data_IF_085681283957
#
_entry.id   IF_085681283957
#
_cell.length_a   1.000
_cell.length_b   1.000
_cell.length_c   1.000
_cell.angle_alpha   90.00
_cell.angle_beta   90.00
_cell.angle_gamma   90.00
#
_symmetry.space_group_name_H-M   'P 1'
#
loop_
_entity.id
_entity.type
_entity.pdbx_description
1 polymer ?
#
# COMPACT_ATOMS: atom_id res chain seq x y z
N UNK A 1 7.66 13.10 -56.82
CA UNK A 1 6.88 11.82 -56.21
C UNK A 1 7.90 12.41 -54.15
N UNK A 2 6.83 13.47 -53.86
CA UNK A 2 7.05 13.45 -52.11
C UNK A 2 5.92 12.94 -51.67
N UNK A 3 5.91 11.73 -51.38
CA UNK A 3 5.06 11.04 -50.36
C UNK A 3 5.32 11.58 -49.28
N UNK A 4 4.08 11.82 -48.61
CA UNK A 4 4.50 12.59 -46.75
C UNK A 4 5.37 11.84 -46.04
N UNK A 5 6.42 12.84 -45.70
CA UNK A 5 6.79 12.43 -44.46
C UNK A 5 6.00 12.99 -43.24
N UNK A 6 5.53 12.19 -42.80
CA UNK A 6 4.84 12.17 -41.63
C UNK A 6 5.52 11.88 -40.42
N UNK A 7 6.45 12.74 -40.08
CA UNK A 7 7.07 12.91 -39.03
C UNK A 7 6.13 12.70 -37.84
N UNK A 8 5.81 11.48 -37.30
CA UNK A 8 5.05 11.27 -36.37
C UNK A 8 6.30 11.63 -35.55
N UNK A 9 6.21 12.53 -34.95
CA UNK A 9 6.76 13.14 -33.23
C UNK A 9 5.74 12.64 -32.20
N UNK A 10 6.33 11.48 -31.55
CA UNK A 10 5.61 10.74 -30.41
C UNK A 10 6.75 11.81 -30.06
N UNK A 11 5.17 12.94 -29.43
CA UNK A 11 6.11 13.24 -27.88
C UNK A 11 5.05 12.37 -26.94
N UNK A 12 6.14 11.99 -26.81
CA UNK A 12 6.10 10.95 -24.84
C UNK A 12 5.46 11.80 -24.33
N UNK A 13 3.90 11.95 -24.18
CA UNK A 13 3.11 12.24 -22.93
C UNK A 13 3.75 12.24 -21.59
N UNK A 14 4.19 13.01 -21.21
CA UNK A 14 4.84 12.46 -20.07
C UNK A 14 4.19 13.13 -18.67
N UNK A 15 3.20 12.27 -18.45
CA UNK A 15 2.46 12.30 -17.23
C UNK A 15 3.37 11.90 -15.76
N UNK A 16 2.88 12.50 -14.72
CA UNK A 16 2.98 11.51 -13.34
C UNK A 16 2.30 12.08 -12.32
N UNK A 17 2.91 11.15 -11.39
CA UNK A 17 1.81 11.35 -9.91
C UNK A 17 2.63 11.36 -8.91
N UNK A 18 2.67 11.61 -7.49
CA UNK A 18 3.26 12.01 -6.26
C UNK A 18 2.58 12.72 -5.03
N UNK A 19 3.09 12.76 -3.96
CA UNK A 19 2.69 13.99 -2.99
C UNK A 19 3.76 13.41 -1.55
N UNK A 20 3.00 13.33 -0.61
CA UNK A 20 3.70 12.84 0.30
C UNK A 20 3.05 11.71 1.26
N UNK A 21 3.84 11.05 1.81
CA UNK A 21 3.31 9.71 3.21
C UNK A 21 3.75 10.56 4.57
N UNK A 22 3.16 10.67 5.40
CA UNK A 22 2.84 11.30 6.69
C UNK A 22 2.26 10.68 7.85
N UNK A 23 2.57 11.29 9.23
CA UNK A 23 2.64 10.65 10.64
C UNK A 23 1.23 11.48 10.68
N UNK A 24 -0.12 11.02 10.73
CA UNK A 24 -1.62 11.64 10.74
C UNK A 24 -1.32 10.75 12.39
N UNK A 25 -0.69 11.54 13.45
CA UNK A 25 -0.10 11.72 14.94
C UNK A 25 -2.23 11.72 15.29
N UNK A 26 -2.68 12.98 14.82
CA UNK A 26 -4.51 13.58 15.02
C UNK A 26 -5.65 12.56 14.15
N UNK A 27 -5.18 11.50 13.78
CA UNK A 27 -5.47 10.74 13.17
C UNK A 27 -7.21 11.16 12.21
N UNK A 28 -6.99 12.48 11.69
CA UNK A 28 -8.13 13.64 10.55
C UNK A 28 -7.93 13.24 9.52
N UNK A 29 -6.77 12.43 8.60
CA UNK A 29 -6.35 11.94 7.33
C UNK A 29 -5.91 12.93 6.53
N UNK A 30 -5.46 14.45 6.73
CA UNK A 30 -5.19 15.48 6.23
C UNK A 30 -3.67 15.80 6.39
N UNK A 31 -2.98 15.90 5.37
CA UNK A 31 -1.48 16.21 6.25
C UNK A 31 -1.30 18.04 7.10
N UNK A 32 -1.31 17.89 7.72
CA UNK A 32 -1.13 19.32 8.71
C UNK A 32 0.45 19.87 8.94
N UNK A 33 0.32 21.36 9.21
CA UNK A 33 1.43 21.64 8.97
C UNK A 33 2.17 21.58 10.21
N UNK A 34 3.41 20.79 10.02
CA UNK A 34 4.20 20.15 11.23
C UNK A 34 4.30 18.83 11.66
N UNK A 35 3.18 18.31 10.56
CA UNK A 35 3.27 16.22 10.45
C UNK A 35 4.67 16.14 9.61
N UNK A 36 5.32 14.88 10.27
CA UNK A 36 6.30 14.34 9.60
C UNK A 36 6.15 13.57 8.55
N UNK A 37 7.14 13.64 7.43
CA UNK A 37 7.05 12.87 6.88
C UNK A 37 7.48 11.70 7.08
N UNK A 38 7.21 10.34 6.50
CA UNK A 38 7.31 8.69 6.88
C UNK A 38 8.07 8.51 6.06
N UNK A 39 9.68 8.62 6.39
CA UNK A 39 10.83 7.82 5.63
C UNK A 39 10.51 5.90 5.41
N UNK A 40 11.07 5.81 4.05
CA UNK A 40 10.88 4.03 4.12
C UNK A 40 10.09 3.30 3.50
N UNK A 41 8.61 4.48 3.39
CA UNK A 41 7.54 3.42 2.82
C UNK A 41 7.42 3.27 1.39
N UNK A 42 7.42 1.84 1.13
CA UNK A 42 7.22 1.43 -0.07
C UNK A 42 6.12 1.89 -1.11
N UNK A 43 6.47 2.35 -1.94
CA UNK A 43 5.19 2.73 -2.59
C UNK A 43 5.20 2.04 -4.21
N UNK A 44 4.03 1.35 -4.58
CA UNK A 44 3.71 0.18 -5.82
C UNK A 44 3.26 1.13 -7.23
N UNK A 45 3.98 1.72 -8.07
CA UNK A 45 2.62 2.14 -9.24
C UNK A 45 1.94 0.84 -9.54
N UNK A 46 0.55 0.61 -9.87
CA UNK A 46 0.12 0.19 -10.86
C UNK A 46 -0.66 0.31 -12.22
N UNK A 47 -1.10 -0.37 -13.09
CA UNK A 47 -1.91 0.02 -13.72
C UNK A 47 -3.61 -0.31 -13.76
N UNK A 48 -4.70 0.40 -14.61
CA UNK A 48 -5.67 0.50 -14.12
C UNK A 48 -6.41 -1.10 -14.54
N UNK A 49 -5.16 -2.26 -14.23
CA UNK A 49 -5.79 -3.65 -14.10
C UNK A 49 -4.88 -4.06 -12.61
N UNK A 50 -4.70 -3.54 -12.36
CA UNK A 50 -3.60 -3.98 -11.32
C UNK A 50 -2.30 -5.10 -11.35
N UNK A 51 -1.74 -4.50 -12.69
CA UNK A 51 -0.69 -5.08 -12.70
C UNK A 51 0.47 -4.18 -12.17
N UNK A 52 1.52 -4.32 -11.34
CA UNK A 52 2.75 -3.91 -11.23
C UNK A 52 3.78 -3.23 -12.19
N UNK A 53 3.40 -1.86 -12.18
CA UNK A 53 4.15 -1.58 -13.23
C UNK A 53 6.24 -1.08 -12.38
N UNK A 54 6.01 -0.37 -11.37
CA UNK A 54 6.77 0.40 -10.75
C UNK A 54 7.05 0.17 -9.08
N UNK A 55 8.03 0.34 -8.71
CA UNK A 55 8.31 0.58 -7.34
C UNK A 55 9.07 2.09 -7.15
N UNK A 56 9.14 2.64 -5.88
CA UNK A 56 9.52 3.58 -5.41
C UNK A 56 9.63 3.78 -3.63
N UNK A 57 10.54 4.24 -2.84
CA UNK A 57 10.61 3.80 -1.61
C UNK A 57 10.48 6.28 -1.12
N UNK A 58 9.44 6.16 -0.06
CA UNK A 58 9.65 7.53 -0.01
C UNK A 58 11.04 7.84 0.89
N UNK A 59 11.44 9.20 0.50
CA UNK A 59 12.61 9.81 0.97
C UNK A 59 12.85 10.20 2.80
N UNK A 60 13.35 10.90 2.66
CA UNK A 60 13.62 11.44 4.42
C UNK A 60 12.36 12.74 4.74
N UNK A 61 11.91 13.03 3.38
CA UNK A 61 11.17 13.90 3.92
C UNK A 61 9.36 13.70 3.42
N UNK A 62 9.28 11.84 3.45
CA UNK A 62 8.10 11.52 3.40
C UNK A 62 7.80 11.27 1.61
N UNK A 63 8.30 12.08 0.72
CA UNK A 63 8.14 12.56 -0.03
C UNK A 63 8.59 11.14 -1.80
N UNK A 64 7.44 11.01 -2.42
CA UNK A 64 7.49 10.11 -3.51
C UNK A 64 7.05 10.65 -4.68
N UNK A 65 7.63 9.86 -6.17
CA UNK A 65 7.33 10.75 -7.37
C UNK A 65 7.27 9.71 -8.20
N UNK A 66 6.55 9.56 -9.22
CA UNK A 66 6.47 8.48 -10.38
C UNK A 66 6.51 10.00 -11.59
N UNK A 67 7.24 9.53 -12.46
CA UNK A 67 7.20 10.62 -13.98
C UNK A 67 7.80 9.45 -15.40
N UNK A 68 7.28 9.97 -16.52
CA UNK A 68 7.11 9.29 -17.35
C UNK A 68 6.11 8.05 -17.59
N UNK A 69 5.63 8.58 -16.91
CA UNK A 69 4.00 7.58 -17.64
C UNK A 69 3.27 8.14 -18.68
N UNK A 70 2.67 7.28 -19.08
CA UNK A 70 1.79 7.28 -20.49
C UNK A 70 0.33 8.13 -19.79
N UNK A 71 -0.40 8.91 -20.58
CA UNK A 71 -1.80 9.22 -20.09
C UNK A 71 -2.44 7.79 -20.21
N UNK A 72 -3.12 7.33 -18.88
CA UNK A 72 -3.76 6.32 -18.77
C UNK A 72 -4.21 6.13 -17.41
N UNK A 73 -5.02 5.07 -17.10
CA UNK A 73 -5.96 5.17 -15.50
C UNK A 73 -4.50 4.31 -14.59
N UNK A 74 -3.94 4.46 -13.78
CA UNK A 74 -3.18 3.97 -12.49
C UNK A 74 -4.17 3.83 -11.11
N UNK A 75 -3.39 3.15 -10.25
CA UNK A 75 -3.44 2.54 -9.00
C UNK A 75 -1.67 2.62 -8.16
N UNK A 76 -1.83 3.89 -6.70
CA UNK A 76 -1.00 3.80 -6.01
C UNK A 76 -1.54 2.74 -4.88
N UNK A 77 -0.46 2.09 -4.76
CA UNK A 77 -0.49 1.23 -3.70
C UNK A 77 0.62 1.71 -2.42
N UNK A 78 0.73 1.54 -1.06
CA UNK A 78 1.65 1.98 -0.24
C UNK A 78 1.93 0.76 1.04
N UNK A 79 3.05 0.43 1.54
CA UNK A 79 3.41 -0.91 2.26
C UNK A 79 3.12 -0.28 3.63
N UNK A 80 1.67 -0.35 4.67
CA UNK A 80 2.66 0.03 5.52
C UNK A 80 3.19 -0.47 6.65
N UNK A 81 4.12 0.31 7.33
CA UNK A 81 5.71 -0.17 8.12
C UNK A 81 4.47 -1.11 9.15
N UNK A 82 5.59 -2.13 9.64
CA UNK A 82 4.97 -2.66 10.92
C UNK A 82 4.73 -1.80 12.17
N UNK A 83 3.77 -1.55 12.89
CA UNK A 83 3.12 -0.97 13.84
C UNK A 83 2.40 0.13 13.61
N UNK A 84 2.37 0.58 11.78
CA UNK A 84 1.35 1.38 11.41
C UNK A 84 0.12 0.73 10.33
N UNK A 85 -1.47 2.17 10.81
CA UNK A 85 -2.57 1.67 9.98
C UNK A 85 -2.12 3.08 9.43
N UNK A 86 -2.81 2.74 7.84
CA UNK A 86 -3.36 3.57 7.05
C UNK A 86 -4.79 4.67 7.91
N UNK A 87 -4.60 6.15 7.68
CA UNK A 87 -5.83 6.91 8.18
C UNK A 87 -6.27 7.42 7.03
N UNK A 88 -5.41 7.77 5.85
CA UNK A 88 -5.96 8.26 4.61
C UNK A 88 -4.89 7.96 3.36
N UNK A 89 -5.49 8.18 2.41
CA UNK A 89 -5.42 7.84 1.10
C UNK A 89 -4.91 7.14 0.31
N UNK A 90 -5.53 5.73 1.11
CA UNK A 90 -5.46 4.64 1.15
C UNK A 90 -6.37 3.56 1.86
N UNK A 91 -6.73 2.65 0.82
CA UNK A 91 -8.04 1.74 1.48
C UNK A 91 -7.04 0.78 2.22
N UNK A 92 -8.29 -0.28 3.07
CA UNK A 92 -7.75 -1.08 3.80
C UNK A 92 -6.48 -2.29 2.96
N UNK A 93 -6.54 -2.47 1.68
CA UNK A 93 -5.37 -3.22 1.48
C UNK A 93 -4.38 -2.00 1.17
N UNK A 94 -4.00 -1.06 0.99
CA UNK A 94 -3.38 0.14 1.40
C UNK A 94 -2.95 0.65 0.05
N UNK A 95 -4.49 1.02 -1.32
CA UNK A 95 -4.57 1.12 -2.55
C UNK A 95 -5.44 2.86 -2.56
N UNK A 96 -5.34 3.26 -3.99
CA UNK A 96 -5.69 4.43 -3.99
C UNK A 96 -6.99 3.55 -4.58
N UNK A 97 -8.01 4.67 -4.59
CA UNK A 97 -8.86 4.69 -6.37
C UNK A 97 -8.18 5.06 -7.37
N UNK A 98 -8.76 4.26 -8.81
CA UNK A 98 -7.87 4.85 -10.02
C UNK A 98 -7.93 6.71 -10.28
N UNK A 99 -6.82 6.81 -10.43
CA UNK A 99 -5.90 8.07 -11.08
C UNK A 99 -6.17 8.00 -12.89
N UNK A 100 -6.91 8.59 -12.90
CA UNK A 100 -6.60 9.33 -14.65
C UNK A 100 -6.01 10.36 -14.52
N UNK A 101 -4.80 10.03 -15.56
CA UNK A 101 -3.58 10.86 -15.62
C UNK A 101 -3.97 11.42 -17.59
N UNK A 102 -3.93 12.70 -17.95
CA UNK A 102 -3.58 13.12 -18.90
C UNK A 102 -2.67 13.08 -19.46
N UNK A 103 -2.30 13.45 -20.67
CA UNK A 103 -1.29 14.34 -21.44
C UNK A 103 -0.44 15.66 -20.72
N UNK A 104 0.95 15.17 -20.81
CA UNK A 104 1.81 16.31 -19.77
C UNK A 104 1.06 16.87 -18.55
N UNK A 105 -0.02 16.28 -17.69
CA UNK A 105 0.03 16.00 -16.32
C UNK A 105 0.54 15.43 -15.26
N UNK A 106 0.55 16.22 -14.37
CA UNK A 106 1.23 15.93 -12.82
C UNK A 106 0.39 15.95 -12.38
N UNK A 107 0.35 15.23 -11.14
CA UNK A 107 -0.89 15.45 -9.94
C UNK A 107 -0.13 15.29 -8.23
N UNK A 108 -0.15 15.97 -8.17
CA UNK A 108 0.80 16.10 -6.41
C UNK A 108 0.05 16.38 -5.43
N UNK A 109 -1.10 15.33 -5.27
CA UNK A 109 -1.92 15.12 -4.70
C UNK A 109 -2.31 13.62 -3.95
N UNK A 110 -1.54 12.85 -4.32
CA UNK A 110 -1.92 11.18 -3.88
C UNK A 110 -1.01 11.38 -2.56
N UNK A 111 -1.41 11.94 -1.23
CA UNK A 111 -1.19 11.44 -0.37
C UNK A 111 -1.45 9.97 0.50
N UNK A 112 -0.57 9.61 1.30
CA UNK A 112 -1.05 8.99 2.77
C UNK A 112 -0.64 9.09 3.87
N UNK A 113 -1.59 8.55 4.84
CA UNK A 113 -1.75 9.60 6.35
C UNK A 113 -1.14 7.87 6.99
N UNK A 114 -0.75 7.98 7.49
CA UNK A 114 -0.32 7.02 8.69
C UNK A 114 -0.35 6.76 10.10
N UNK A 115 -0.91 6.14 10.80
CA UNK A 115 -1.30 6.46 12.52
C UNK A 115 -0.65 4.91 12.86
N UNK A 116 -0.41 5.24 14.30
CA UNK A 116 0.17 3.89 15.21
C UNK A 116 -0.97 3.35 15.20
N UNK A 117 -0.55 1.85 14.67
CA UNK A 117 -1.51 0.96 14.66
C UNK A 117 -1.57 0.62 16.30
N UNK A 118 -2.48 -0.23 16.81
CA UNK A 118 -2.84 -0.86 18.42
C UNK A 118 -1.71 -1.65 18.26
N UNK A 119 -0.49 -1.72 19.70
CA UNK A 119 -0.01 -2.74 19.35
C UNK A 119 -0.28 -4.10 20.17
N UNK A 120 -0.45 -5.19 19.06
CA UNK A 120 -0.65 -5.94 19.64
C UNK A 120 -0.04 -6.72 20.67
N UNK A 121 -0.30 -6.63 21.75
CA UNK A 121 0.58 -7.16 22.98
C UNK A 121 0.62 -8.43 22.75
N UNK A 122 1.30 -8.97 21.77
CA UNK A 122 1.96 -10.76 21.86
C UNK A 122 1.92 -10.89 23.29
N UNK A 123 0.94 -11.35 23.62
CA UNK A 123 1.24 -12.30 24.69
C UNK A 123 2.49 -12.81 24.97
N UNK A 124 3.54 -12.68 25.62
CA UNK A 124 4.68 -13.57 25.75
C UNK A 124 4.53 -14.73 26.74
N UNK A 125 4.03 -16.01 25.81
CA UNK A 125 4.15 -17.16 26.39
C UNK A 125 5.09 -17.69 27.09
N UNK A 126 4.93 -17.11 28.14
CA UNK A 126 6.37 -17.70 29.02
C UNK A 126 6.78 -19.63 28.85
N UNK A 127 7.94 -19.86 28.68
CA UNK A 127 8.13 -20.98 28.01
C UNK A 127 7.28 -22.31 29.09
N UNK A 128 5.73 -22.75 28.46
CA UNK A 128 5.36 -23.71 29.20
C UNK A 128 3.99 -23.71 28.43
N UNK A 129 3.36 -24.11 27.43
CA UNK A 129 2.18 -23.96 27.02
C UNK A 129 1.80 -23.83 25.53
N UNK A 130 1.72 -24.79 24.54
CA UNK A 130 1.11 -25.03 23.05
C UNK A 130 -0.10 -24.21 23.21
N UNK A 131 -0.12 -22.67 23.34
CA UNK A 131 -1.77 -22.13 23.33
C UNK A 131 -1.49 -22.31 21.70
N UNK A 132 -2.44 -23.05 20.89
CA UNK A 132 -2.78 -22.58 19.29
C UNK A 132 -3.88 -21.23 19.62
N UNK A 133 -2.78 -20.33 19.29
CA UNK A 133 -3.62 -18.78 18.66
C UNK A 133 -4.50 -18.60 17.90
N UNK A 134 -5.30 -19.00 17.80
CA UNK A 134 -6.40 -18.35 16.75
C UNK A 134 -7.27 -17.65 17.38
N UNK A 135 -6.06 -16.38 16.98
CA UNK A 135 -7.05 -15.24 17.60
C UNK A 135 -7.99 -14.41 16.73
N UNK A 136 -8.81 -14.35 16.47
CA UNK A 136 -10.12 -13.99 15.12
C UNK A 136 -9.54 -12.80 15.07
N UNK A 137 -9.03 -12.74 13.39
CA UNK A 137 -9.51 -11.86 12.16
C UNK A 137 -10.63 -11.96 12.54
N UNK A 138 -11.22 -11.19 12.48
CA UNK A 138 -12.80 -10.92 11.58
C UNK A 138 -12.32 -9.94 10.57
N UNK A 139 -12.08 -10.63 9.46
CA UNK A 139 -11.97 -9.45 8.25
C UNK A 139 -12.01 -10.39 6.99
N UNK A 140 -13.01 -10.07 6.15
CA UNK A 140 -13.72 -10.57 5.06
C UNK A 140 -13.29 -11.70 4.26
N UNK A 141 -14.03 -12.81 4.30
CA UNK A 141 -14.31 -13.64 2.80
C UNK A 141 -13.27 -13.72 2.04
N UNK A 142 -12.92 -14.76 1.88
CA UNK A 142 -12.35 -15.56 0.55
C UNK A 142 -12.05 -17.09 1.12
N UNK A 143 -13.08 -18.30 0.71
CA UNK A 143 -12.90 -19.69 1.26
C UNK A 143 -11.83 -20.54 1.02
N UNK A 144 -11.17 -20.70 2.64
CA UNK A 144 -10.27 -22.02 2.98
C UNK A 144 -10.44 -22.72 3.98
N UNK A 145 -11.27 -24.12 3.28
CA UNK A 145 -10.99 -25.56 4.24
C UNK A 145 -11.09 -25.79 5.65
N UNK A 146 -12.12 -26.32 6.30
CA UNK A 146 -12.33 -26.89 7.22
C UNK A 146 -10.86 -28.48 7.39
N UNK A 147 -10.26 -27.32 8.52
CA UNK A 147 -9.37 -28.45 8.97
C UNK A 147 -10.22 -29.16 10.37
N UNK A 148 -10.50 -30.55 10.03
CA UNK A 148 -10.94 -31.52 11.17
C UNK A 148 -9.85 -32.28 11.55
N UNK A 149 -9.75 -31.21 13.13
CA UNK A 149 -8.69 -32.02 14.15
C UNK A 149 -9.12 -33.38 14.56
N UNK A 150 -8.29 -34.37 14.12
CA UNK A 150 -8.40 -35.57 14.51
C UNK A 150 -7.21 -35.52 15.94
N UNK A 151 -8.36 -35.26 17.04
CA UNK A 151 -6.99 -35.64 18.63
C UNK A 151 -6.75 -37.17 18.74
N UNK A 152 -5.49 -37.56 18.05
CA UNK A 152 -4.73 -38.55 17.90
C UNK A 152 -4.32 -38.94 19.67
N UNK A 153 -5.03 -39.52 20.62
CA UNK A 153 -4.69 -39.93 21.75
C UNK A 153 -3.57 -40.82 21.89
N UNK A 154 -2.42 -40.27 22.72
CA UNK A 154 -1.04 -41.12 22.54
C UNK A 154 -1.72 -42.13 24.30
N UNK A 155 -1.91 -43.13 24.12
CA UNK A 155 -2.04 -44.03 25.44
C UNK A 155 -0.46 -43.90 26.33
N UNK A 156 -0.30 -43.59 27.02
CA UNK A 156 0.83 -43.73 28.22
C UNK A 156 0.65 -45.11 29.10
N UNK A 157 1.39 -46.28 28.90
CA UNK A 157 0.95 -46.97 29.34
C UNK A 157 1.85 -47.10 31.11
N UNK A 158 1.56 -47.53 32.22
CA UNK A 158 2.13 -47.91 32.90
C UNK A 158 0.99 -48.93 34.37
#
# INVERSE_FOLDING_TARGET
NLAGDTVTVTVAADAGLGDFVFLDENSNGVPDPGEAGFEGVVVELYDGQLNLLATTITDADGIYTFTGLEPAAYVVGFKAPPGFDFSAGADESGRTPLINLGCNEFNPSIDAGLKSAPTATVPTVGAAGLALLFAGFVAAAFGIARYRAVVSGSRDSR
#
